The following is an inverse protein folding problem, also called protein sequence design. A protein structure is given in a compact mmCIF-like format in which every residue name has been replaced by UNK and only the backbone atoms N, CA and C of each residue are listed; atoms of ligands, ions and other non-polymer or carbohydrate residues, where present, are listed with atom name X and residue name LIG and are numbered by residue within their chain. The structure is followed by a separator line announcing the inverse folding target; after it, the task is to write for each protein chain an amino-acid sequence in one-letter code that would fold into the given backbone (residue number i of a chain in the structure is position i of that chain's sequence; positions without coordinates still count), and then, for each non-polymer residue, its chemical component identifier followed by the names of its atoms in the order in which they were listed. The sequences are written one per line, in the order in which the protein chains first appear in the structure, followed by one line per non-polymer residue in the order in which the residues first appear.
data_IF_948705338160
#
_entry.id   IF_948705338160
#
_cell.length_a   1.000
_cell.length_b   1.000
_cell.length_c   1.000
_cell.angle_alpha   90.00
_cell.angle_beta   90.00
_cell.angle_gamma   90.00
#
_symmetry.space_group_name_H-M   'P 1'
#
loop_
_entity.id
_entity.type
_entity.pdbx_description
1 polymer ?
#
# COMPACT_ATOMS: atom_id res chain seq x y z
N UNK A 1 29.79 47.15 31.76
CA UNK A 1 28.26 47.28 31.82
C UNK A 1 27.77 45.84 32.01
N UNK A 2 26.67 46.12 33.14
CA UNK A 2 25.92 44.74 33.73
C UNK A 2 24.82 44.79 33.13
N UNK A 3 24.62 43.98 31.98
CA UNK A 3 23.28 43.76 31.29
C UNK A 3 21.86 42.89 32.32
N UNK A 4 21.20 44.01 32.79
CA UNK A 4 20.57 43.25 33.63
C UNK A 4 19.22 42.56 33.00
N UNK A 5 19.86 40.86 33.11
CA UNK A 5 18.81 40.50 31.93
C UNK A 5 17.59 40.51 32.93
N UNK A 6 16.47 40.41 32.45
CA UNK A 6 14.78 40.47 32.70
C UNK A 6 14.60 39.02 32.78
N UNK A 7 14.63 38.58 33.37
CA UNK A 7 14.39 37.12 33.55
C UNK A 7 13.00 36.86 32.92
N UNK A 8 12.11 37.63 33.67
CA UNK A 8 10.56 37.54 33.45
C UNK A 8 10.35 37.49 31.51
N UNK A 9 10.77 38.58 31.07
CA UNK A 9 10.97 39.16 29.82
C UNK A 9 11.74 38.17 28.78
N UNK A 10 12.33 36.87 29.25
CA UNK A 10 13.71 35.91 28.47
C UNK A 10 12.37 34.84 29.10
N UNK A 11 11.95 34.93 30.12
CA UNK A 11 10.78 33.70 30.65
C UNK A 11 9.89 33.31 29.22
N UNK A 12 9.15 34.59 29.17
CA UNK A 12 7.76 34.68 28.64
C UNK A 12 8.29 34.20 27.11
N UNK A 13 9.61 34.92 26.58
CA UNK A 13 10.04 34.64 25.03
C UNK A 13 10.23 33.37 24.73
N UNK A 14 11.02 32.77 26.02
CA UNK A 14 11.06 30.85 25.74
C UNK A 14 10.01 30.17 25.97
N UNK A 15 8.84 30.62 26.48
CA UNK A 15 7.68 29.89 26.86
C UNK A 15 6.50 30.36 25.55
N UNK A 16 6.77 31.61 25.03
CA UNK A 16 5.80 31.29 23.48
C UNK A 16 6.71 30.38 22.63
N UNK A 17 8.02 30.27 22.27
CA UNK A 17 8.84 29.80 21.10
C UNK A 17 8.65 28.08 21.19
N UNK A 18 8.39 27.38 22.93
CA UNK A 18 8.45 26.01 23.93
C UNK A 18 6.76 25.67 23.05
N UNK A 19 5.91 26.77 22.72
CA UNK A 19 4.24 26.63 22.45
C UNK A 19 4.16 26.68 20.86
N UNK A 20 5.31 27.35 20.23
CA UNK A 20 5.31 27.07 18.61
C UNK A 20 6.06 25.84 18.56
N UNK A 21 6.92 25.64 19.00
CA UNK A 21 7.70 24.26 18.73
C UNK A 21 6.97 22.82 19.05
N UNK A 22 6.23 23.29 19.93
CA UNK A 22 5.10 22.56 20.79
C UNK A 22 3.51 21.95 19.54
N UNK A 23 3.76 22.95 18.64
CA UNK A 23 2.47 23.40 17.76
C UNK A 23 3.19 22.47 16.72
N UNK A 24 4.30 22.86 16.27
CA UNK A 24 5.52 22.24 14.55
C UNK A 24 5.05 20.75 15.17
N UNK A 25 5.61 20.19 16.53
CA UNK A 25 6.30 19.24 16.82
C UNK A 25 5.00 18.20 16.45
N UNK A 26 3.43 18.98 16.85
CA UNK A 26 1.99 18.19 16.51
C UNK A 26 1.36 18.29 15.02
N UNK A 27 1.85 19.11 14.55
CA UNK A 27 1.62 19.02 13.02
C UNK A 27 2.42 17.90 12.42
N UNK A 28 3.99 17.90 12.44
CA UNK A 28 4.50 17.32 11.47
C UNK A 28 4.84 15.74 12.45
N UNK A 29 3.96 15.44 13.58
CA UNK A 29 3.17 13.93 13.99
C UNK A 29 2.39 13.82 12.99
N UNK A 30 1.23 14.51 13.16
CA UNK A 30 -0.19 14.09 12.18
C UNK A 30 0.27 14.15 10.94
N UNK A 31 1.34 14.72 10.33
CA UNK A 31 2.31 14.88 9.14
C UNK A 31 2.46 13.21 8.48
N UNK A 32 3.29 12.97 9.57
CA UNK A 32 4.09 11.41 9.71
C UNK A 32 2.89 10.58 9.50
N UNK A 33 1.75 10.62 10.37
CA UNK A 33 1.06 9.52 10.81
C UNK A 33 0.06 9.25 8.99
N UNK A 34 -0.10 10.42 8.94
CA UNK A 34 -0.78 10.44 7.16
C UNK A 34 0.22 10.10 6.22
N UNK A 35 1.49 10.23 6.12
CA UNK A 35 1.94 9.15 5.41
C UNK A 35 2.66 8.03 5.49
N UNK A 36 2.75 7.65 6.73
CA UNK A 36 2.48 6.25 7.39
C UNK A 36 1.62 5.26 6.95
N UNK A 37 -0.05 6.03 7.37
CA UNK A 37 -0.85 5.00 6.91
C UNK A 37 -0.82 5.28 5.18
N UNK A 38 -0.51 5.72 4.27
CA UNK A 38 -0.59 6.28 2.98
C UNK A 38 0.43 4.67 2.41
N UNK A 39 1.68 4.89 3.06
CA UNK A 39 3.00 4.11 2.48
C UNK A 39 2.40 2.68 2.95
N UNK A 40 1.58 2.23 4.57
CA UNK A 40 1.00 1.04 4.65
C UNK A 40 0.21 0.18 4.10
N UNK A 41 -0.67 1.21 3.02
CA UNK A 41 -2.05 0.78 2.59
C UNK A 41 -0.99 0.68 1.24
N UNK A 42 -0.66 1.21 0.67
CA UNK A 42 -0.15 0.97 -0.51
C UNK A 42 1.06 -0.41 -0.61
N UNK A 43 1.54 -0.65 0.25
CA UNK A 43 2.32 -1.98 0.72
C UNK A 43 1.26 -3.20 0.76
N UNK A 44 0.83 -2.80 1.60
CA UNK A 44 -0.56 -4.09 1.55
C UNK A 44 -1.20 -4.07 0.24
N UNK A 45 -1.28 -3.52 -0.92
CA UNK A 45 -1.90 -3.67 -2.13
C UNK A 45 -0.90 -4.23 -2.80
N UNK A 46 0.91 -4.04 -2.82
CA UNK A 46 1.48 -4.85 -3.27
C UNK A 46 1.95 -5.82 -2.99
N UNK A 47 1.44 -5.75 -1.91
CA UNK A 47 2.09 -7.68 -1.13
C UNK A 47 0.46 -8.31 -1.80
N UNK A 48 -0.67 -7.99 -1.97
CA UNK A 48 -1.67 -8.22 -1.90
C UNK A 48 -1.65 -8.66 -3.91
N UNK A 49 -0.72 -8.29 -4.32
CA UNK A 49 -1.06 -8.16 -5.96
C UNK A 49 0.32 -9.21 -6.04
N UNK A 50 1.41 -9.20 -5.30
CA UNK A 50 2.34 -10.51 -5.33
C UNK A 50 1.78 -11.73 -5.15
N UNK A 51 0.72 -11.98 -4.31
CA UNK A 51 0.33 -12.96 -3.90
C UNK A 51 -0.67 -13.54 -4.71
N UNK A 52 -1.15 -12.92 -5.47
CA UNK A 52 -2.18 -12.91 -6.25
C UNK A 52 -1.08 -13.97 -7.78
N UNK A 53 -0.23 -12.86 -7.77
CA UNK A 53 0.46 -13.71 -9.20
C UNK A 53 1.40 -14.63 -8.39
N UNK A 54 1.61 -15.33 -7.33
CA UNK A 54 1.91 -16.38 -6.98
C UNK A 54 0.87 -17.71 -6.97
N UNK A 55 -0.31 -17.64 -6.25
CA UNK A 55 -1.79 -17.99 -6.94
C UNK A 55 -1.69 -18.30 -8.08
N UNK A 56 -1.59 -17.76 -9.04
CA UNK A 56 -1.66 -17.84 -10.75
C UNK A 56 -0.40 -19.02 -11.26
N UNK A 57 0.38 -18.69 -10.57
CA UNK A 57 1.80 -19.23 -11.17
C UNK A 57 1.70 -21.02 -10.78
N UNK A 58 1.08 -21.08 -9.29
CA UNK A 58 0.73 -22.52 -8.49
C UNK A 58 -0.43 -22.77 -9.39
N UNK A 59 -1.22 -22.64 -10.21
CA UNK A 59 -2.21 -22.97 -10.90
C UNK A 59 -2.19 -23.23 -11.69
N UNK A 60 -0.97 -22.82 -12.67
CA UNK A 60 -0.72 -22.92 -13.86
C UNK A 60 0.19 -24.20 -13.91
N UNK A 61 1.43 -24.46 -13.18
CA UNK A 61 1.94 -25.63 -12.74
C UNK A 61 0.58 -26.65 -12.45
N UNK A 62 -0.18 -26.72 -11.79
CA UNK A 62 -1.16 -27.80 -11.48
C UNK A 62 -2.14 -27.64 -12.53
N UNK A 63 -2.20 -27.12 -13.76
CA UNK A 63 -2.77 -27.38 -14.56
C UNK A 63 -2.28 -28.35 -15.89
N UNK A 64 -0.74 -27.66 -15.79
CA UNK A 64 -0.03 -28.34 -16.65
C UNK A 64 0.35 -29.85 -16.23
N UNK A 65 0.36 -29.90 -14.93
CA UNK A 65 0.50 -31.47 -13.81
C UNK A 65 -0.69 -32.00 -14.88
N UNK A 66 -1.69 -31.78 -13.98
CA UNK A 66 -3.04 -32.49 -14.69
C UNK A 66 -3.52 -32.72 -15.79
N UNK A 67 -3.02 -32.27 -16.76
CA UNK A 67 -3.04 -32.26 -18.16
C UNK A 67 -2.41 -32.97 -18.84
N UNK A 68 -0.60 -33.23 -17.99
CA UNK A 68 -0.21 -34.34 -18.44
C UNK A 68 -0.47 -35.64 -18.05
N UNK A 69 -0.85 -35.72 -16.62
CA UNK A 69 -1.46 -37.02 -15.80
C UNK A 69 -2.86 -37.30 -16.72
N UNK A 70 -3.45 -36.57 -17.30
CA UNK A 70 -4.79 -37.15 -18.04
C UNK A 70 -4.51 -37.47 -19.60
N UNK A 71 -2.95 -37.46 -19.82
CA UNK A 71 -2.96 -38.02 -21.56
C UNK A 71 -3.13 -36.85 -22.35
N UNK A 72 -3.20 -35.49 -22.37
CA UNK A 72 -3.61 -34.60 -23.33
C UNK A 72 -4.68 -34.93 -23.66
N UNK A 73 -5.55 -34.61 -22.96
CA UNK A 73 -7.14 -34.95 -22.81
C UNK A 73 -7.28 -33.56 -24.36
N UNK A 74 -8.13 -34.31 -25.23
CA UNK A 74 -8.85 -33.02 -25.92
C UNK A 74 -9.76 -32.51 -25.89
N UNK A 75 -10.73 -32.39 -24.62
CA UNK A 75 -11.81 -31.93 -23.76
C UNK A 75 -10.82 -31.61 -23.00
N UNK A 76 -10.95 -30.57 -21.94
CA UNK A 76 -10.49 -30.11 -20.43
C UNK A 76 -11.30 -30.71 -19.70
N UNK A 77 -11.02 -32.07 -18.30
CA UNK A 77 -11.61 -32.52 -17.55
C UNK A 77 -12.20 -32.00 -16.75
N UNK A 78 -13.31 -31.96 -15.76
CA UNK A 78 -13.87 -31.63 -14.86
C UNK A 78 -12.58 -30.71 -13.64
N UNK A 79 -11.56 -31.13 -13.46
CA UNK A 79 -10.89 -31.03 -12.44
C UNK A 79 -10.04 -29.32 -13.36
N UNK A 80 -9.65 -29.66 -14.73
CA UNK A 80 -8.93 -28.63 -15.26
C UNK A 80 -9.98 -27.52 -15.53
N UNK A 81 -11.14 -27.72 -15.94
CA UNK A 81 -12.41 -26.74 -16.04
C UNK A 81 -12.40 -25.94 -14.72
N UNK A 82 -12.15 -26.40 -13.59
CA UNK A 82 -12.38 -25.79 -11.97
C UNK A 82 -10.86 -24.81 -12.20
N UNK A 83 -9.97 -24.97 -12.51
CA UNK A 83 -8.42 -24.82 -12.13
C UNK A 83 -8.81 -23.02 -13.52
N UNK A 84 -8.83 -23.95 -14.55
CA UNK A 84 -9.00 -22.27 -15.42
C UNK A 84 -10.12 -21.34 -14.63
N UNK A 85 -11.09 -21.69 -14.19
CA UNK A 85 -12.53 -20.87 -13.76
C UNK A 85 -11.52 -19.97 -12.49
N UNK A 86 -10.85 -20.89 -11.60
CA UNK A 86 -9.80 -20.40 -10.86
C UNK A 86 -8.91 -19.43 -11.30
N UNK A 87 -8.26 -19.63 -12.16
CA UNK A 87 -7.39 -18.21 -12.81
C UNK A 87 -8.33 -17.30 -13.14
N UNK A 88 -9.35 -17.71 -14.32
CA UNK A 88 -10.48 -16.22 -14.44
C UNK A 88 -10.80 -15.27 -13.32
N UNK A 89 -11.12 -16.15 -12.10
CA UNK A 89 -11.30 -15.09 -10.37
C UNK A 89 -9.85 -14.09 -10.09
N UNK A 90 -9.25 -14.96 -10.42
CA UNK A 90 -7.90 -14.45 -10.07
C UNK A 90 -7.53 -13.31 -11.09
N UNK A 91 -7.87 -13.02 -12.28
CA UNK A 91 -7.52 -12.29 -13.34
C UNK A 91 -8.59 -11.16 -12.85
N UNK A 92 -9.42 -11.45 -12.44
CA UNK A 92 -10.80 -10.54 -11.85
C UNK A 92 -10.53 -9.41 -10.91
N UNK A 93 -9.84 -10.47 -10.04
CA UNK A 93 -9.48 -10.32 -8.62
C UNK A 93 -8.11 -8.66 -8.90
N UNK A 94 -7.21 -9.42 -10.18
CA UNK A 94 -5.96 -8.77 -10.35
C UNK A 94 -6.23 -7.96 -10.79
N UNK A 95 -6.91 -7.61 -11.62
CA UNK A 95 -7.35 -6.54 -12.20
C UNK A 95 -8.09 -5.07 -11.85
N UNK A 96 -8.87 -5.65 -10.24
CA UNK A 96 -9.46 -4.86 -9.52
C UNK A 96 -8.02 -4.56 -8.74
N UNK A 97 -7.20 -5.16 -8.17
CA UNK A 97 -6.32 -4.56 -7.78
C UNK A 97 -5.34 -3.82 -8.38
N UNK A 98 -5.33 -3.85 -9.55
CA UNK A 98 -4.10 -2.42 -10.41
C UNK A 98 -5.32 -1.50 -10.31
N UNK A 99 -6.39 -1.75 -10.44
CA UNK A 99 -7.35 -0.55 -10.68
C UNK A 99 -6.88 0.23 -9.05
N UNK A 100 -6.99 -0.11 -7.88
CA UNK A 100 -6.90 0.30 -6.75
C UNK A 100 -5.63 1.02 -6.73
N UNK A 101 -4.15 0.20 -7.16
CA UNK A 101 -2.99 0.84 -7.38
C UNK A 101 -2.97 1.97 -7.87
N UNK A 102 -3.33 2.16 -9.20
CA UNK A 102 -2.84 2.96 -10.11
C UNK A 102 -4.11 4.02 -9.68
N UNK A 103 -5.31 3.56 -9.46
CA UNK A 103 -5.80 4.99 -8.27
C UNK A 103 -5.40 5.71 -7.16
N UNK A 104 -5.02 4.94 -6.71
CA UNK A 104 -3.63 5.33 -5.19
C UNK A 104 -2.78 6.07 -5.55
N UNK A 105 -2.10 5.88 -6.48
CA UNK A 105 -1.15 6.55 -7.40
C UNK A 105 -1.54 7.58 -8.29
N UNK A 106 -2.60 8.28 -8.51
CA UNK A 106 -3.02 9.19 -9.64
C UNK A 106 -3.75 10.21 -9.12
N UNK A 107 -4.36 10.24 -7.45
CA UNK A 107 -5.14 10.99 -6.58
C UNK A 107 -3.78 11.98 -5.90
N UNK A 108 -2.76 11.71 -5.88
CA UNK A 108 -1.31 12.79 -5.15
C UNK A 108 -0.89 13.54 -6.11
N UNK A 109 -1.06 13.37 -7.90
CA UNK A 109 0.07 14.18 -8.48
C UNK A 109 -0.84 14.82 -9.23
N UNK A 110 -2.20 15.61 -8.97
CA UNK A 110 -2.78 16.64 -9.69
C UNK A 110 -3.65 17.61 -8.64
N UNK A 111 -2.94 17.72 -7.43
CA UNK A 111 -2.80 18.82 -6.34
C UNK A 111 -1.50 19.59 -5.88
N UNK A 112 -0.17 19.56 -6.97
CA UNK A 112 0.52 20.31 -6.51
C UNK A 112 0.66 21.35 -8.46
N UNK A 113 -0.37 22.26 -8.51
CA UNK A 113 0.00 23.21 -9.44
C UNK A 113 -0.87 24.52 -8.79
#
# INVERSE_FOLDING_TARGET
MKSHIDFKKEWEKTKKKLIEFSKEASEIAKKGEKEIAKITQQSKLHLDSTAINLKKEKLYYQIGKEYVKSRNPAKPTAKLQNFVEDVKKLEREQKSLKRKIKDGTGKNAQKKV
#
